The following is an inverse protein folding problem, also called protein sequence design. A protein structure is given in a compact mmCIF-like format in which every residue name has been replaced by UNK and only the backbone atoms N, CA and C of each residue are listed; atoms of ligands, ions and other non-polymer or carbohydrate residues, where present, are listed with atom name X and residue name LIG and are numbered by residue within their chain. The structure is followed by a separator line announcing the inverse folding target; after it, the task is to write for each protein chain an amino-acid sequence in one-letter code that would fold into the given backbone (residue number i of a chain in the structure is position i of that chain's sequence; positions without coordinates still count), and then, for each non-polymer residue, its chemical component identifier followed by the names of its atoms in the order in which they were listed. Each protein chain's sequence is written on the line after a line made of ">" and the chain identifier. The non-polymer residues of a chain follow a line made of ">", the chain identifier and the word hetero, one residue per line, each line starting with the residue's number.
data_IF_200520010383
#
_entry.id   IF_200520010383
#
_cell.length_a   1.000
_cell.length_b   1.000
_cell.length_c   1.000
_cell.angle_alpha   90.00
_cell.angle_beta   90.00
_cell.angle_gamma   90.00
#
_symmetry.space_group_name_H-M   'P 1'
#
loop_
_entity.id
_entity.type
_entity.pdbx_description
1 polymer ?
#
# COMPACT_ATOMS: atom_id res chain seq x y z
N UNK A 1 -13.79 -6.17 -0.20
CA UNK A 1 -12.81 -7.75 0.94
C UNK A 1 -13.92 -7.44 2.10
N UNK A 2 -14.52 -8.27 2.49
CA UNK A 2 -15.07 -8.15 3.65
C UNK A 2 -14.03 -8.48 5.11
N UNK A 3 -13.94 -8.09 6.04
CA UNK A 3 -13.49 -8.32 7.11
C UNK A 3 -14.02 -8.45 8.52
N UNK A 4 -14.11 -9.53 8.93
CA UNK A 4 -14.67 -9.75 10.53
C UNK A 4 -13.56 -9.08 11.40
N UNK A 5 -14.14 -8.49 12.22
CA UNK A 5 -13.80 -8.36 13.90
C UNK A 5 -14.46 -8.76 15.09
N UNK A 6 -13.40 -9.21 15.67
CA UNK A 6 -14.50 -9.50 17.19
C UNK A 6 -14.42 -8.74 18.08
N UNK A 7 -14.87 -8.44 19.16
CA UNK A 7 -14.70 -7.25 19.78
C UNK A 7 -15.28 -8.19 21.21
N UNK A 8 -14.14 -8.00 22.20
CA UNK A 8 -14.77 -8.34 23.46
C UNK A 8 -14.23 -7.33 24.96
N UNK A 9 -15.57 -7.24 25.52
CA UNK A 9 -15.83 -5.57 26.06
C UNK A 9 -16.07 -6.37 27.71
N UNK A 10 -15.64 -5.62 28.92
CA UNK A 10 -15.80 -6.02 29.98
C UNK A 10 -17.56 -6.09 30.56
N UNK A 11 -18.91 -5.44 30.16
CA UNK A 11 -19.89 -5.34 29.62
C UNK A 11 -20.24 -4.45 28.64
N UNK A 12 -21.67 -4.04 28.33
CA UNK A 12 -22.73 -3.78 26.88
C UNK A 12 -22.57 -2.35 27.42
N UNK A 13 -22.25 -1.77 28.23
CA UNK A 13 -22.24 -0.29 28.44
C UNK A 13 -20.68 0.29 27.94
N UNK A 14 -19.79 -0.18 28.56
CA UNK A 14 -18.26 0.05 27.76
C UNK A 14 -18.13 -0.53 25.88
N UNK A 15 -19.17 -1.55 25.84
CA UNK A 15 -18.63 -1.34 24.39
C UNK A 15 -19.39 -0.46 23.82
N UNK A 16 -20.83 -0.05 23.96
CA UNK A 16 -21.50 1.31 23.66
C UNK A 16 -20.10 2.44 23.97
N UNK A 17 -20.13 2.37 24.63
CA UNK A 17 -18.88 3.75 24.90
C UNK A 17 -18.13 3.92 24.18
N UNK A 18 -17.11 2.80 24.15
CA UNK A 18 -15.37 2.59 22.97
C UNK A 18 -16.66 2.57 21.89
N UNK A 19 -17.72 2.52 21.36
CA UNK A 19 -18.32 2.15 20.10
C UNK A 19 -19.07 3.72 19.45
N UNK A 20 -19.60 4.32 20.68
CA UNK A 20 -20.26 5.54 20.67
C UNK A 20 -19.23 6.45 19.14
N UNK A 21 -17.74 6.58 19.09
CA UNK A 21 -17.08 7.61 17.99
C UNK A 21 -17.01 7.31 16.78
N UNK A 22 -17.42 5.86 16.87
CA UNK A 22 -17.05 4.66 15.34
C UNK A 22 -18.47 5.21 14.76
N UNK A 23 -19.41 5.59 14.60
CA UNK A 23 -20.86 5.58 14.17
C UNK A 23 -21.37 4.26 14.28
N UNK A 24 -21.36 3.22 14.96
CA UNK A 24 -21.67 1.55 15.37
C UNK A 24 -22.74 1.65 16.66
N UNK A 25 -22.97 3.20 17.07
CA UNK A 25 -24.38 3.23 18.24
C UNK A 25 -24.59 4.61 17.85
N UNK A 26 -26.05 4.56 18.09
CA UNK A 26 -27.38 5.94 18.32
C UNK A 26 -28.00 5.35 18.95
N UNK A 27 -28.45 6.99 19.93
CA UNK A 27 -29.56 7.02 21.34
C UNK A 27 -29.03 5.96 22.06
N UNK A 28 -28.43 5.05 22.44
CA UNK A 28 -27.81 4.40 23.22
C UNK A 28 -27.94 2.69 22.61
N UNK A 29 -27.69 2.98 21.58
CA UNK A 29 -28.11 1.78 20.91
C UNK A 29 -26.85 1.39 19.90
N UNK A 30 -26.57 0.04 19.58
CA UNK A 30 -25.84 -0.58 18.69
C UNK A 30 -26.93 -0.43 17.27
N UNK A 31 -26.27 0.12 16.30
CA UNK A 31 -26.18 0.23 14.95
C UNK A 31 -25.91 -0.86 14.07
N UNK A 32 -27.08 -1.77 14.35
CA UNK A 32 -26.73 -3.44 13.34
C UNK A 32 -26.59 -3.76 12.35
N UNK A 33 -26.65 -2.54 11.42
CA UNK A 33 -25.95 -2.74 10.17
C UNK A 33 -26.20 -1.26 9.63
N UNK A 34 -24.95 -0.59 8.43
CA UNK A 34 -25.22 0.02 7.91
C UNK A 34 -24.30 -0.41 6.04
N UNK A 35 -24.35 0.82 5.15
CA UNK A 35 -23.90 0.48 3.97
C UNK A 35 -22.31 -0.03 4.20
N UNK A 36 -21.78 0.53 5.32
CA UNK A 36 -20.70 -0.14 5.98
C UNK A 36 -20.07 -1.28 7.23
N UNK A 37 -20.90 -1.49 7.29
CA UNK A 37 -20.96 -2.74 8.19
C UNK A 37 -22.48 -3.33 8.54
N UNK A 38 -22.25 -4.87 9.13
CA UNK A 38 -23.40 -5.42 9.88
C UNK A 38 -22.66 -5.69 11.45
N UNK A 39 -23.16 -5.41 12.81
CA UNK A 39 -22.95 -5.26 14.08
C UNK A 39 -23.52 -6.44 14.82
N UNK A 40 -22.58 -7.41 14.96
CA UNK A 40 -23.47 -8.55 16.06
C UNK A 40 -23.61 -8.61 17.08
N UNK A 41 -24.47 -8.40 18.13
CA UNK A 41 -23.80 -8.62 19.41
C UNK A 41 -24.52 -10.11 19.98
N UNK A 42 -23.54 -10.26 20.89
CA UNK A 42 -23.77 -11.95 20.95
C UNK A 42 -23.64 -11.99 22.95
N UNK A 43 -23.47 -10.93 23.22
CA UNK A 43 -23.69 -10.56 24.69
C UNK A 43 -22.42 -11.62 25.20
N UNK A 44 -22.96 -12.08 26.70
CA UNK A 44 -22.20 -13.17 27.95
C UNK A 44 -21.90 -14.27 26.91
N UNK A 45 -20.93 -14.67 26.08
CA UNK A 45 -20.77 -16.37 25.65
C UNK A 45 -20.37 -17.56 26.52
N UNK A 46 -19.85 -17.01 27.47
CA UNK A 46 -19.15 -18.56 28.75
C UNK A 46 -20.47 -17.92 30.28
N UNK A 47 -20.74 -18.45 30.86
CA UNK A 47 -21.08 -18.18 32.44
C UNK A 47 -20.02 -18.30 33.21
N UNK A 48 -18.86 -18.58 33.07
CA UNK A 48 -17.27 -18.06 33.55
C UNK A 48 -16.78 -16.89 33.51
N UNK A 49 -17.25 -15.98 31.94
CA UNK A 49 -16.25 -15.16 31.70
C UNK A 49 -17.61 -13.99 31.53
N UNK A 50 -17.62 -12.87 32.60
CA UNK A 50 -18.57 -11.91 32.66
C UNK A 50 -18.35 -10.91 31.09
N UNK A 51 -17.24 -11.34 30.23
CA UNK A 51 -17.52 -10.47 29.26
C UNK A 51 -18.50 -10.70 28.17
N UNK A 52 -18.56 -9.55 27.34
CA UNK A 52 -19.73 -9.83 26.68
C UNK A 52 -18.92 -9.43 25.08
N UNK A 53 -18.96 -10.17 24.21
CA UNK A 53 -18.87 -10.39 22.82
C UNK A 53 -19.84 -9.27 22.35
N UNK A 54 -18.87 -8.99 20.93
CA UNK A 54 -20.06 -8.54 19.27
C UNK A 54 -18.83 -9.24 18.01
N UNK A 55 -19.58 -9.19 17.07
CA UNK A 55 -18.88 -9.49 15.78
C UNK A 55 -19.21 -8.46 14.86
N UNK A 56 -18.01 -7.42 14.28
CA UNK A 56 -18.18 -6.51 13.64
C UNK A 56 -18.13 -6.73 12.10
N UNK A 57 -18.88 -6.75 11.14
CA UNK A 57 -18.38 -7.40 9.99
C UNK A 57 -18.21 -5.84 8.59
N UNK A 58 -17.18 -5.86 8.96
CA UNK A 58 -16.63 -4.78 7.88
C UNK A 58 -16.79 -5.07 6.38
N UNK A 59 -17.72 -4.16 5.72
CA UNK A 59 -17.98 -3.96 4.52
C UNK A 59 -16.87 -3.23 3.63
N UNK A 60 -16.75 -2.43 4.80
CA UNK A 60 -15.40 -1.05 4.50
C UNK A 60 -13.95 -1.41 5.25
N UNK A 61 -12.95 -1.39 4.27
CA UNK A 61 -11.75 -1.76 5.03
C UNK A 61 -11.16 -0.89 5.70
N UNK A 62 -11.74 0.21 5.06
CA UNK A 62 -11.66 1.93 6.37
C UNK A 62 -12.14 1.85 7.57
N UNK A 63 -13.37 1.28 7.80
CA UNK A 63 -13.31 1.18 9.13
C UNK A 63 -13.09 0.02 10.16
N UNK A 64 -12.96 -1.24 9.02
CA UNK A 64 -11.78 -2.35 9.83
C UNK A 64 -10.48 -1.82 10.35
N UNK A 65 -9.70 -0.62 9.25
CA UNK A 65 -8.70 -0.17 10.12
C UNK A 65 -8.89 0.69 11.12
N UNK A 66 -9.82 1.76 11.35
CA UNK A 66 -10.32 2.50 12.26
C UNK A 66 -10.51 1.85 13.57
N UNK A 67 -11.44 0.86 13.64
CA UNK A 67 -11.60 0.13 14.49
C UNK A 67 -10.40 -0.60 15.23
N UNK A 68 -9.56 -1.47 14.72
CA UNK A 68 -8.72 -1.90 15.07
C UNK A 68 -7.16 -1.09 15.74
N UNK A 69 -7.28 0.15 15.12
CA UNK A 69 -6.33 1.00 15.60
C UNK A 69 -7.01 1.78 17.00
N UNK A 70 -8.65 1.60 17.15
CA UNK A 70 -8.88 2.88 18.30
C UNK A 70 -8.68 2.00 19.65
N UNK A 71 -7.78 3.03 20.41
CA UNK A 71 -7.86 3.17 22.23
C UNK A 71 -8.88 3.08 22.54
N UNK A 72 -9.27 1.79 23.16
CA UNK A 72 -10.76 1.56 23.04
C UNK A 72 -10.72 1.67 24.97
N UNK A 73 -11.19 3.18 25.53
CA UNK A 73 -11.01 3.80 27.01
C UNK A 73 -11.77 2.89 28.22
N UNK A 74 -12.74 1.77 27.67
CA UNK A 74 -13.71 1.19 28.17
C UNK A 74 -13.39 -0.48 28.26
N UNK A 75 -12.08 -0.30 28.06
CA UNK A 75 -11.41 -1.50 27.92
C UNK A 75 -11.94 -2.74 26.74
N UNK A 76 -12.83 -2.80 25.68
CA UNK A 76 -12.64 -3.06 24.17
C UNK A 76 -11.45 -3.71 23.67
N UNK A 77 -11.59 -4.77 23.60
CA UNK A 77 -10.51 -5.67 23.00
C UNK A 77 -10.94 -6.11 22.11
N UNK A 78 -10.18 -5.71 20.42
CA UNK A 78 -10.06 -5.87 19.17
C UNK A 78 -9.52 -7.10 18.88
N UNK A 79 -9.76 -8.03 18.06
CA UNK A 79 -9.49 -9.65 17.46
C UNK A 79 -9.78 -9.32 16.06
N UNK A 80 -8.89 -10.30 15.40
CA UNK A 80 -9.14 -10.62 14.03
C UNK A 80 -9.65 -12.00 13.98
N UNK A 81 -9.49 -12.65 14.89
CA UNK A 81 -9.67 -14.14 15.26
C UNK A 81 -10.97 -14.50 15.85
N UNK A 82 -11.91 -15.33 15.18
CA UNK A 82 -12.83 -16.16 16.58
C UNK A 82 -12.24 -15.98 18.02
N UNK A 83 -13.11 -15.87 18.83
CA UNK A 83 -12.86 -16.41 20.29
C UNK A 83 -13.37 -17.69 20.44
N UNK A 84 -13.04 -18.21 20.88
CA UNK A 84 -13.85 -19.85 21.64
C UNK A 84 -14.92 -19.63 22.11
N UNK A 85 -15.79 -20.44 21.42
CA UNK A 85 -17.61 -20.34 22.10
C UNK A 85 -18.42 -18.88 21.50
N UNK A 86 -17.80 -18.17 21.02
CA UNK A 86 -18.36 -17.08 20.42
C UNK A 86 -19.05 -17.75 18.88
N UNK A 87 -20.20 -17.53 18.92
CA UNK A 87 -21.14 -18.44 17.39
C UNK A 87 -20.22 -17.82 16.32
N UNK A 88 -20.48 -18.47 15.08
CA UNK A 88 -20.09 -18.54 13.80
C UNK A 88 -21.05 -17.81 13.10
N UNK A 89 -20.47 -16.85 12.51
CA UNK A 89 -22.24 -15.93 12.15
C UNK A 89 -21.96 -16.59 10.42
N UNK A 90 -23.64 -16.93 9.99
CA UNK A 90 -24.00 -17.49 8.61
C UNK A 90 -23.28 -16.54 7.50
N UNK A 91 -22.26 -17.45 6.43
CA UNK A 91 -21.63 -16.22 5.68
C UNK A 91 -20.21 -16.15 5.76
N UNK A 92 -19.86 -16.42 7.38
CA UNK A 92 -18.43 -16.19 7.93
C UNK A 92 -17.26 -17.09 6.67
N UNK A 93 -16.97 -16.55 5.51
CA UNK A 93 -15.78 -17.01 5.19
C UNK A 93 -14.80 -17.38 5.73
N UNK A 94 -14.41 -19.06 5.70
CA UNK A 94 -13.19 -19.64 6.37
C UNK A 94 -12.61 -19.33 5.48
N UNK A 95 -11.53 -17.76 5.50
CA UNK A 95 -10.78 -17.42 5.04
C UNK A 95 -9.11 -17.84 5.27
N UNK A 96 -8.47 -18.85 4.18
CA UNK A 96 -7.06 -18.96 4.56
C UNK A 96 -6.00 -17.48 4.62
N UNK A 97 -5.86 -17.98 5.62
CA UNK A 97 -4.86 -16.26 6.20
C UNK A 97 -3.63 -16.62 5.01
N UNK A 98 -2.75 -17.87 5.01
CA UNK A 98 -2.06 -17.72 4.10
C UNK A 98 -2.37 -17.42 2.31
N UNK A 99 -3.72 -17.65 2.00
CA UNK A 99 -4.52 -17.54 0.43
C UNK A 99 -4.41 -15.92 0.32
N UNK A 100 -5.39 -15.22 1.57
CA UNK A 100 -5.16 -14.09 1.85
C UNK A 100 -3.59 -13.35 1.66
N UNK A 101 -2.66 -13.64 2.68
CA UNK A 101 -1.42 -12.79 2.00
C UNK A 101 -0.77 -13.02 0.53
N UNK A 102 -0.99 -14.03 0.05
CA UNK A 102 -0.63 -14.36 -1.26
C UNK A 102 -0.95 -12.76 -2.32
N UNK A 103 -2.43 -12.91 -2.10
CA UNK A 103 -3.15 -12.31 -2.85
C UNK A 103 -2.88 -10.48 -2.40
N UNK A 104 -2.74 -10.38 -1.37
CA UNK A 104 -2.57 -8.87 -0.91
C UNK A 104 -0.51 -8.38 -1.37
N UNK A 105 0.34 -9.70 -1.20
CA UNK A 105 1.31 -9.22 -1.98
C UNK A 105 1.57 -9.41 -3.34
N UNK A 106 0.40 -10.22 -3.99
CA UNK A 106 0.63 -9.67 -5.63
C UNK A 106 -0.17 -8.50 -6.09
N UNK A 107 -1.13 -7.48 -4.83
CA UNK A 107 -1.51 -6.48 -5.43
C UNK A 107 -0.64 -5.38 -4.98
N UNK A 108 -0.16 -5.67 -3.95
CA UNK A 108 1.73 -4.73 -3.66
C UNK A 108 2.31 -4.93 -4.95
N UNK A 109 2.70 -5.93 -5.14
CA UNK A 109 3.79 -6.25 -6.49
C UNK A 109 3.23 -5.44 -7.90
N UNK A 110 1.77 -5.59 -8.05
CA UNK A 110 1.32 -5.15 -9.28
C UNK A 110 1.28 -3.40 -9.17
N UNK A 111 0.50 -2.94 -7.93
CA UNK A 111 0.43 -1.38 -7.63
C UNK A 111 2.15 -0.70 -7.88
N UNK A 112 3.24 -1.74 -7.27
CA UNK A 112 4.86 -1.03 -7.17
C UNK A 112 5.23 -0.77 -8.66
N UNK A 113 4.71 -2.21 -9.92
CA UNK A 113 4.93 -1.93 -11.10
C UNK A 113 4.10 -0.96 -11.83
N UNK A 114 2.76 -0.88 -11.26
CA UNK A 114 1.69 -0.40 -12.09
C UNK A 114 2.95 1.71 -11.76
N UNK A 115 3.35 1.92 -10.69
CA UNK A 115 3.75 3.14 -10.63
C UNK A 115 5.28 3.44 -10.91
N UNK A 116 5.93 2.52 -11.23
CA UNK A 116 7.08 1.88 -12.26
C UNK A 116 6.47 2.51 -13.60
N UNK A 117 6.02 2.17 -14.18
CA UNK A 117 5.13 2.09 -15.74
C UNK A 117 4.72 3.93 -15.48
N UNK A 118 4.83 4.61 -15.00
CA UNK A 118 4.66 5.91 -14.84
C UNK A 118 5.44 6.81 -15.62
N UNK A 119 6.91 6.30 -15.06
CA UNK A 119 8.28 7.33 -15.62
C UNK A 119 8.89 5.97 -15.92
N UNK A 120 8.67 4.71 -16.62
CA UNK A 120 9.41 3.87 -17.70
C UNK A 120 8.35 3.70 -18.78
N UNK A 121 9.22 3.33 -19.95
CA UNK A 121 8.44 3.38 -21.29
C UNK A 121 8.80 1.88 -21.05
N UNK A 122 7.50 0.47 -21.23
CA UNK A 122 7.83 -0.61 -21.20
C UNK A 122 8.72 -0.98 -22.47
N UNK A 123 9.23 -2.11 -21.76
CA UNK A 123 9.82 -2.72 -23.36
C UNK A 123 11.50 -3.21 -23.44
N UNK A 124 11.90 -4.13 -23.39
CA UNK A 124 13.29 -5.04 -22.99
C UNK A 124 13.98 -3.84 -23.96
N UNK A 125 14.03 -4.03 -25.31
CA UNK A 125 14.75 -3.13 -26.20
C UNK A 125 15.37 -1.81 -25.56
N UNK A 126 14.11 -0.92 -25.21
CA UNK A 126 14.13 -0.01 -25.12
C UNK A 126 14.97 0.97 -23.52
N UNK A 127 14.46 -0.60 -22.43
CA UNK A 127 15.06 -0.24 -21.54
C UNK A 127 17.01 -0.65 -21.73
N UNK A 128 17.55 -1.60 -22.51
CA UNK A 128 18.52 -1.60 -23.09
C UNK A 128 19.32 -0.18 -23.90
N UNK A 129 18.40 0.46 -24.55
CA UNK A 129 18.58 1.61 -24.98
C UNK A 129 18.97 2.62 -24.02
N UNK A 130 17.84 3.18 -23.26
CA UNK A 130 17.53 3.89 -21.60
C UNK A 130 19.69 3.45 -21.24
N UNK A 131 19.75 2.13 -20.91
CA UNK A 131 21.10 1.73 -20.34
C UNK A 131 22.45 1.80 -21.04
N UNK A 132 22.32 2.11 -22.21
CA UNK A 132 23.69 2.44 -22.88
C UNK A 132 23.85 3.89 -23.24
N UNK A 133 22.00 4.78 -23.23
CA UNK A 133 22.60 6.16 -23.10
C UNK A 133 23.13 6.46 -21.88
N UNK A 134 22.56 6.30 -20.96
CA UNK A 134 22.85 6.54 -19.41
C UNK A 134 24.40 6.03 -19.48
N UNK A 135 25.10 5.07 -19.96
CA UNK A 135 26.56 5.04 -19.90
C UNK A 135 27.26 6.23 -20.87
N UNK A 136 26.61 6.38 -21.58
CA UNK A 136 27.13 7.49 -22.95
C UNK A 136 27.20 8.79 -21.81
N UNK A 137 25.94 8.90 -21.40
CA UNK A 137 26.15 10.38 -20.81
C UNK A 137 27.30 10.09 -19.52
N UNK A 138 27.34 9.37 -18.80
CA UNK A 138 28.61 9.16 -17.91
C UNK A 138 29.75 9.30 -18.23
N UNK A 139 30.27 9.01 -19.53
CA UNK A 139 31.60 9.14 -19.92
C UNK A 139 31.65 10.59 -20.59
N UNK A 140 30.06 10.97 -21.43
CA UNK A 140 30.70 12.38 -21.83
C UNK A 140 30.70 13.40 -20.79
N UNK A 141 30.11 13.50 -19.65
CA UNK A 141 30.36 14.93 -18.65
C UNK A 141 31.64 14.23 -18.36
N UNK A 142 32.51 12.94 -18.04
CA UNK A 142 33.96 13.13 -17.66
C UNK A 142 34.99 13.24 -18.68
N UNK A 143 34.12 13.33 -19.85
CA UNK A 143 35.70 13.40 -20.71
C UNK A 143 35.80 15.05 -20.97
N UNK A 144 36.75 15.46 -21.83
CA UNK A 144 37.36 16.95 -21.86
C UNK A 144 36.55 17.23 -23.43
N UNK A 145 36.29 18.60 -23.45
CA UNK A 145 35.57 18.65 -24.80
C UNK A 145 36.66 19.34 -26.04
N UNK A 146 35.89 18.77 -27.11
CA UNK A 146 34.80 18.71 -28.00
C UNK A 146 34.43 17.43 -27.91
N UNK A 147 33.40 17.02 -27.65
CA UNK A 147 32.76 15.35 -27.88
C UNK A 147 32.71 15.13 -29.00
N UNK A 148 33.46 14.27 -29.52
CA UNK A 148 33.13 13.44 -30.86
C UNK A 148 31.92 12.70 -30.69
N UNK A 149 30.82 12.92 -31.69
CA UNK A 149 29.77 12.38 -31.71
C UNK A 149 29.49 10.63 -32.05
N UNK A 150 30.56 10.24 -32.83
CA UNK A 150 30.83 9.34 -33.05
C UNK A 150 31.28 7.79 -32.32
N UNK A 151 31.40 8.85 -31.06
CA UNK A 151 31.95 7.33 -29.97
C UNK A 151 30.62 7.89 -28.56
N UNK A 152 29.62 8.31 -28.71
CA UNK A 152 28.22 8.70 -28.19
C UNK A 152 26.80 8.69 -29.16
N UNK A 153 27.02 7.30 -29.60
CA UNK A 153 25.87 7.47 -31.21
C UNK A 153 24.46 7.62 -30.57
N UNK A 154 23.77 6.96 -29.23
CA UNK A 154 22.72 7.13 -28.72
C UNK A 154 22.45 8.60 -28.12
N UNK A 155 23.47 9.13 -27.83
CA UNK A 155 23.51 10.38 -27.18
C UNK A 155 23.56 11.55 -28.78
N UNK A 156 23.60 11.20 -29.58
CA UNK A 156 24.05 11.52 -30.65
C UNK A 156 23.06 12.06 -31.41
N UNK A 157 21.82 10.75 -31.67
CA UNK A 157 20.55 10.70 -31.98
C UNK A 157 19.63 11.28 -31.31
N UNK A 158 19.84 11.84 -29.56
CA UNK A 158 19.05 12.69 -29.23
C UNK A 158 19.06 13.69 -29.34
N UNK A 159 20.72 14.18 -29.55
CA UNK A 159 20.89 15.73 -29.76
C UNK A 159 20.36 16.02 -31.19
N UNK A 160 20.75 15.50 -32.17
CA UNK A 160 19.62 15.19 -33.58
C UNK A 160 18.60 16.02 -33.24
N UNK A 161 17.94 15.11 -32.73
CA UNK A 161 16.20 14.91 -32.51
C UNK A 161 15.57 16.55 -31.90
N UNK A 162 16.43 16.56 -30.24
CA UNK A 162 16.54 17.89 -29.80
C UNK A 162 16.86 18.97 -30.99
N UNK A 163 17.45 18.89 -31.49
CA UNK A 163 18.29 20.03 -32.54
C UNK A 163 17.19 20.26 -33.34
N UNK A 164 16.39 19.58 -34.00
CA UNK A 164 15.19 19.39 -34.61
C UNK A 164 14.01 19.94 -34.52
N UNK A 165 13.86 20.18 -32.98
CA UNK A 165 13.00 20.90 -32.13
C UNK A 165 12.80 22.02 -31.69
N UNK A 166 13.99 21.70 -30.84
CA UNK A 166 14.41 23.64 -30.06
C UNK A 166 15.59 24.36 -30.54
N UNK A 167 16.10 23.73 -31.04
CA UNK A 167 17.17 24.47 -31.96
C UNK A 167 18.71 23.77 -31.38
N UNK A 168 19.94 24.65 -31.04
CA UNK A 168 20.91 24.21 -30.47
C UNK A 168 20.98 23.92 -29.72
N UNK A 169 22.23 22.26 -29.77
CA UNK A 169 22.31 21.76 -27.81
C UNK A 169 23.26 21.48 -28.02
N UNK A 170 24.53 21.43 -27.02
CA UNK A 170 26.12 20.85 -26.86
C UNK A 170 24.85 18.62 -26.88
N UNK A 171 26.34 17.93 -27.22
CA UNK A 171 26.13 17.03 -26.48
C UNK A 171 26.20 16.87 -24.97
N UNK A 172 27.08 17.69 -24.84
CA UNK A 172 27.63 17.88 -23.03
C UNK A 172 25.99 18.39 -22.55
N UNK A 173 24.84 19.33 -22.78
CA UNK A 173 23.99 19.60 -22.49
C UNK A 173 23.05 18.21 -22.34
N UNK A 174 22.75 17.79 -23.35
CA UNK A 174 22.30 16.56 -23.88
C UNK A 174 22.85 15.38 -22.60
N UNK A 175 23.84 15.14 -22.27
CA UNK A 175 24.18 14.39 -21.43
C UNK A 175 23.74 14.30 -19.48
N UNK A 176 23.65 15.97 -19.61
CA UNK A 176 23.64 16.60 -17.85
C UNK A 176 22.26 16.06 -18.32
N UNK A 177 21.19 16.29 -18.49
CA UNK A 177 20.32 15.84 -18.80
C UNK A 177 19.84 14.50 -18.70
N UNK A 178 19.89 13.96 -19.79
CA UNK A 178 19.82 12.19 -18.88
C UNK A 178 20.42 11.63 -18.00
N UNK A 179 22.08 12.25 -17.39
CA UNK A 179 21.84 11.93 -16.23
C UNK A 179 20.72 12.40 -14.77
N UNK A 180 20.30 13.32 -15.11
CA UNK A 180 19.49 14.40 -14.55
C UNK A 180 18.35 13.48 -14.39
N UNK A 181 17.48 12.91 -15.44
CA UNK A 181 16.24 11.63 -15.58
C UNK A 181 16.54 11.05 -14.76
N UNK A 182 17.88 10.26 -15.24
CA UNK A 182 18.20 9.06 -14.70
C UNK A 182 18.27 9.33 -13.23
N UNK A 183 19.05 10.01 -12.45
CA UNK A 183 18.83 10.11 -11.12
C UNK A 183 16.95 10.58 -10.55
N UNK A 184 16.79 10.88 -10.99
CA UNK A 184 15.15 11.55 -10.48
C UNK A 184 14.69 9.98 -10.96
N UNK A 185 14.96 9.26 -11.83
CA UNK A 185 14.46 7.88 -12.04
C UNK A 185 14.69 6.88 -10.62
N UNK A 186 15.86 6.96 -10.64
CA UNK A 186 16.41 6.22 -9.35
C UNK A 186 16.12 6.06 -8.41
N UNK A 187 15.89 7.77 -7.56
CA UNK A 187 15.21 8.40 -6.54
C UNK A 187 13.98 7.58 -6.72
N UNK A 188 13.35 7.83 -7.66
CA UNK A 188 11.79 7.34 -7.27
C UNK A 188 11.41 5.73 -7.32
N UNK A 189 12.38 5.13 -8.57
CA UNK A 189 12.36 3.83 -8.32
C UNK A 189 12.53 3.04 -6.90
N UNK A 190 13.34 3.68 -6.36
CA UNK A 190 14.36 2.92 -4.43
C UNK A 190 13.08 3.57 -3.94
N UNK A 191 12.52 4.43 -3.80
CA UNK A 191 11.14 5.03 -3.00
C UNK A 191 10.08 4.04 -2.83
N UNK A 192 9.72 3.81 -4.22
CA UNK A 192 8.60 2.75 -4.52
C UNK A 192 9.61 1.04 -3.85
N UNK A 193 10.85 1.12 -3.93
CA UNK A 193 10.91 -0.36 -3.53
C UNK A 193 11.13 -0.34 -2.23
N UNK A 194 11.80 0.44 -1.49
CA UNK A 194 11.71 0.87 0.46
C UNK A 194 9.75 0.39 0.66
N UNK A 195 8.58 1.42 0.04
CA UNK A 195 7.45 1.25 0.32
C UNK A 195 7.24 -0.47 0.41
N UNK A 196 7.12 -1.06 -1.13
CA UNK A 196 6.96 -2.30 -1.22
C UNK A 196 7.54 -3.25 -0.51
N UNK A 197 8.82 -3.01 -0.63
CA UNK A 197 9.44 -4.17 0.80
C UNK A 197 8.97 -3.99 1.72
N UNK A 198 9.02 -2.80 2.59
CA UNK A 198 8.34 -2.81 4.23
C UNK A 198 7.21 -3.74 4.33
N UNK A 199 5.85 -2.96 3.01
CA UNK A 199 4.46 -3.28 2.62
C UNK A 199 4.70 -4.92 3.17
N UNK A 200 5.27 -5.66 2.65
CA UNK A 200 5.28 -6.88 2.28
C UNK A 200 6.41 -7.63 3.54
N UNK A 201 6.95 -6.85 3.84
CA UNK A 201 7.66 -7.81 5.51
C UNK A 201 6.46 -7.93 6.51
N UNK A 202 5.43 -6.09 6.01
CA UNK A 202 3.97 -6.56 7.23
C UNK A 202 2.99 -7.42 7.24
N UNK A 203 2.97 -7.51 5.69
CA UNK A 203 1.68 -8.91 5.32
C UNK A 203 2.06 -10.33 5.99
N UNK A 204 3.48 -10.42 5.65
CA UNK A 204 4.38 -11.67 6.10
C UNK A 204 4.33 -11.66 7.48
N UNK A 205 4.56 -10.73 8.61
CA UNK A 205 4.65 -10.63 10.10
C UNK A 205 3.26 -10.81 10.42
N UNK A 206 1.98 -10.99 9.54
CA UNK A 206 0.51 -10.30 9.95
C UNK A 206 -0.08 -11.81 10.55
N UNK A 207 -0.74 -11.88 11.45
CA UNK A 207 -0.94 -13.08 12.23
C UNK A 207 -2.75 -13.58 11.97
N UNK A 208 -3.25 -12.36 10.92
CA UNK A 208 -4.51 -12.44 10.68
C UNK A 208 -4.84 -11.98 9.47
N UNK A 209 -5.95 -11.84 9.05
CA UNK A 209 -6.99 -11.34 8.03
C UNK A 209 -6.72 -9.79 8.19
N UNK A 210 -7.03 -9.58 9.45
CA UNK A 210 -7.34 -8.21 9.54
C UNK A 210 -5.92 -7.17 9.73
N UNK A 211 -4.61 -8.02 10.35
CA UNK A 211 -3.69 -7.21 10.63
C UNK A 211 -3.03 -7.25 8.97
N UNK A 212 -3.35 -7.97 8.06
CA UNK A 212 -2.74 -8.04 6.56
C UNK A 212 -3.76 -7.06 5.81
N UNK A 213 -4.99 -6.89 6.51
CA UNK A 213 -5.63 -5.42 5.74
C UNK A 213 -5.54 -4.17 5.86
N UNK A 214 -4.98 -4.16 7.16
CA UNK A 214 -4.67 -3.05 8.23
C UNK A 214 -3.35 -2.54 7.44
N UNK A 215 -2.14 -3.65 7.21
CA UNK A 215 -0.53 -3.34 6.48
C UNK A 215 -0.86 -2.99 4.97
N UNK A 216 -1.88 -3.46 3.95
CA UNK A 216 -1.87 -2.85 3.26
C UNK A 216 -2.60 -1.82 2.40
N UNK A 217 -3.98 -1.31 3.37
CA UNK A 217 -4.16 0.04 3.84
C UNK A 217 -3.24 1.09 3.64
N UNK A 218 -2.69 1.02 5.22
CA UNK A 218 -1.54 1.32 5.56
C UNK A 218 -0.45 1.99 4.10
N UNK A 219 -0.59 1.31 3.50
CA UNK A 219 0.85 1.59 2.29
C UNK A 219 0.80 2.85 1.36
N UNK A 220 1.57 3.95 2.25
CA UNK A 220 1.51 5.00 1.31
C UNK A 220 2.78 5.34 0.41
N UNK A 221 2.45 5.50 -0.66
CA UNK A 221 3.44 5.17 -2.14
C UNK A 221 3.40 6.51 -2.22
N UNK A 222 4.91 6.73 -2.83
CA UNK A 222 5.42 7.69 -3.09
C UNK A 222 4.93 8.40 -4.43
N UNK A 223 4.51 9.89 -4.49
CA UNK A 223 3.50 10.33 -5.18
C UNK A 223 5.25 11.02 -6.53
N UNK A 224 4.85 10.99 -7.78
CA UNK A 224 5.20 11.40 -8.46
C UNK A 224 6.47 12.88 -8.48
N UNK A 225 7.09 13.00 -8.22
CA UNK A 225 7.81 15.04 -7.54
C UNK A 225 8.15 14.89 -9.20
N UNK A 226 7.83 15.93 -9.69
CA UNK A 226 8.06 16.51 -10.88
C UNK A 226 9.38 16.96 -10.52
N UNK A 227 10.50 16.90 -11.30
CA UNK A 227 11.43 17.62 -11.01
C UNK A 227 11.50 18.56 -11.67
#
# INVERSE_FOLDING_TARGET
>A
MIVLLYLQAPGRDSLLADLGGLGLVQDEDFVPASDRHDLFYFGQVSVSDPAVYACLRCKDVALAVSVSRTAFGRGTVVSGRRPDGVPMLAGEPDMDVEAVKADALAQIDAEAERRRLLVLTPGAGQSLEYQHTAEEAARAVAAPDPLPAAAYPFLAAEQEALMATIGEVSLRDVAVAVLADRAAWLAYGASIKAVRRRAKLQVGAAGDVVAIAVAVAEVVWPDLVQA
#
